data_IF_121604794486
#
_entry.id   IF_121604794486
#
_cell.length_a   1.000
_cell.length_b   1.000
_cell.length_c   1.000
_cell.angle_alpha   90.00
_cell.angle_beta   90.00
_cell.angle_gamma   90.00
#
_symmetry.space_group_name_H-M   'P 1'
#
loop_
_entity.id
_entity.type
_entity.pdbx_description
1 polymer ?
#
# COMPACT_ATOMS: atom_id res chain seq x y z
N UNK A 1 -19.27 20.81 -14.61
CA UNK A 1 -19.89 20.01 -14.05
C UNK A 1 -20.75 19.79 -13.37
N UNK A 2 -21.75 18.58 -13.62
CA UNK A 2 -23.18 18.54 -12.98
C UNK A 2 -22.97 17.77 -11.66
N UNK A 3 -23.39 18.19 -10.80
CA UNK A 3 -23.39 17.77 -9.01
C UNK A 3 -22.82 16.18 -8.88
N UNK A 4 -23.77 15.74 -10.10
CA UNK A 4 -23.26 14.46 -9.34
C UNK A 4 -21.77 13.48 -9.87
N UNK A 5 -21.41 13.97 -10.37
CA UNK A 5 -19.66 14.24 -10.66
C UNK A 5 -18.83 14.37 -9.69
N UNK A 6 -19.36 15.33 -8.42
CA UNK A 6 -18.57 15.46 -7.45
C UNK A 6 -18.88 14.17 -6.56
N UNK A 7 -20.12 14.06 -6.16
CA UNK A 7 -21.05 13.01 -5.84
C UNK A 7 -19.46 11.68 -5.73
N UNK A 8 -19.71 11.07 -7.24
CA UNK A 8 -18.71 10.14 -7.43
C UNK A 8 -17.83 10.18 -7.08
N UNK A 9 -17.01 11.33 -7.23
CA UNK A 9 -15.51 11.44 -6.69
C UNK A 9 -15.56 11.14 -5.01
N UNK A 10 -16.08 12.26 -4.41
CA UNK A 10 -16.12 12.07 -3.15
C UNK A 10 -16.38 10.24 -2.40
N UNK A 11 -17.24 9.48 -3.21
CA UNK A 11 -17.28 8.41 -3.14
C UNK A 11 -16.07 7.78 -3.64
N UNK A 12 -15.60 7.43 -4.17
CA UNK A 12 -14.37 7.54 -5.08
C UNK A 12 -13.21 7.70 -3.91
N UNK A 13 -12.56 8.55 -3.87
CA UNK A 13 -12.17 8.88 -2.61
C UNK A 13 -11.84 8.63 -0.95
N UNK A 14 -13.27 8.20 -0.83
CA UNK A 14 -13.84 7.34 0.00
C UNK A 14 -13.27 6.37 0.31
N UNK A 15 -13.86 5.30 -0.90
CA UNK A 15 -13.29 3.74 -1.25
C UNK A 15 -11.90 4.02 -1.26
N UNK A 16 -11.33 5.27 -2.01
CA UNK A 16 -10.06 4.61 -1.96
C UNK A 16 -8.40 5.06 -0.78
N UNK A 17 -9.57 5.55 0.18
CA UNK A 17 -8.90 5.92 1.46
C UNK A 17 -8.71 4.49 2.74
N UNK A 18 -10.36 3.73 2.10
CA UNK A 18 -10.12 2.48 3.28
C UNK A 18 -9.70 1.37 2.66
N UNK A 19 -9.49 1.30 1.25
CA UNK A 19 -8.43 0.51 0.52
C UNK A 19 -7.03 0.43 1.03
N UNK A 20 -6.83 1.70 0.80
CA UNK A 20 -5.20 2.42 1.27
C UNK A 20 -4.91 1.32 2.91
N UNK A 21 -5.92 2.07 3.70
CA UNK A 21 -5.56 1.97 5.17
C UNK A 21 -5.72 0.86 5.68
N UNK A 22 -6.55 -0.14 5.30
CA UNK A 22 -6.91 -1.91 5.64
C UNK A 22 -5.78 -2.50 5.03
N UNK A 23 -5.13 -2.06 3.47
CA UNK A 23 -4.06 -2.72 2.79
C UNK A 23 -2.45 -2.53 3.77
N UNK A 24 -2.52 -1.31 3.78
CA UNK A 24 -1.29 -0.77 4.86
C UNK A 24 -1.33 -1.24 6.24
N UNK A 25 -2.42 -1.51 7.22
CA UNK A 25 -3.04 -1.88 7.88
C UNK A 25 -2.29 -3.24 8.22
N UNK A 26 -2.62 -3.78 7.51
CA UNK A 26 -2.57 -5.62 7.21
C UNK A 26 -1.12 -5.64 7.52
N UNK A 27 -0.06 -4.47 6.35
CA UNK A 27 1.74 -5.01 6.17
C UNK A 27 2.30 -4.42 7.51
N UNK A 28 1.39 -3.06 8.29
CA UNK A 28 2.16 -2.77 9.38
C UNK A 28 2.31 -3.75 10.70
N UNK A 29 1.40 -4.58 10.77
CA UNK A 29 0.67 -5.85 11.51
C UNK A 29 1.69 -7.23 11.16
N UNK A 30 2.27 -7.49 9.82
CA UNK A 30 3.02 -8.08 10.14
C UNK A 30 4.62 -7.32 10.49
N UNK A 31 4.62 -6.51 10.07
CA UNK A 31 6.32 -6.31 10.03
C UNK A 31 6.50 -5.59 11.65
N UNK A 32 4.89 -5.08 12.89
CA UNK A 32 5.07 -4.80 13.83
C UNK A 32 5.30 -6.44 14.66
N UNK A 33 5.01 -6.84 14.37
CA UNK A 33 4.56 -8.23 15.31
C UNK A 33 6.08 -9.26 15.78
N UNK A 34 6.88 -8.86 14.66
CA UNK A 34 8.69 -9.35 15.07
C UNK A 34 9.12 -8.63 16.41
N UNK A 35 9.19 -7.03 15.79
CA UNK A 35 9.36 -5.98 16.93
C UNK A 35 8.48 -5.76 17.96
N UNK A 36 7.69 -6.42 18.33
CA UNK A 36 6.80 -6.05 19.27
C UNK A 36 6.66 -7.12 20.37
N UNK A 37 6.76 -8.46 19.21
CA UNK A 37 7.03 -9.97 20.09
C UNK A 37 8.39 -10.35 20.83
N UNK A 38 9.28 -9.58 19.95
CA UNK A 38 10.84 -9.82 20.52
C UNK A 38 10.93 -8.93 21.58
N UNK A 39 10.41 -7.76 22.01
CA UNK A 39 10.45 -6.87 23.17
C UNK A 39 11.71 -5.96 22.66
N UNK A 40 12.70 -5.24 21.70
CA UNK A 40 13.26 -4.85 21.16
C UNK A 40 13.85 -3.60 21.25
N UNK A 41 12.19 -2.71 21.63
CA UNK A 41 12.46 -1.84 21.84
C UNK A 41 10.77 -1.03 22.65
N UNK A 42 11.00 0.05 23.62
CA UNK A 42 9.71 0.83 23.71
C UNK A 42 8.70 0.87 22.22
N UNK A 43 7.23 0.51 22.56
CA UNK A 43 6.64 0.81 21.54
C UNK A 43 6.57 2.16 20.44
N UNK A 44 6.68 3.22 21.19
CA UNK A 44 6.60 4.03 20.55
C UNK A 44 7.81 4.59 19.33
N UNK A 45 8.98 3.96 19.92
CA UNK A 45 10.08 3.56 18.60
C UNK A 45 9.60 2.75 17.80
N UNK A 46 8.92 1.54 18.15
CA UNK A 46 8.91 0.90 17.11
C UNK A 46 7.78 1.52 15.97
N UNK A 47 7.21 1.90 16.40
CA UNK A 47 5.45 2.61 15.75
C UNK A 47 6.53 3.81 15.52
N UNK A 48 7.53 5.10 15.74
CA UNK A 48 7.76 5.73 14.87
C UNK A 48 8.79 5.55 13.48
N UNK A 49 9.56 4.29 14.14
CA UNK A 49 10.22 3.48 12.73
C UNK A 49 9.60 3.48 11.68
N UNK A 50 9.01 2.48 12.14
CA UNK A 50 7.54 2.06 11.21
C UNK A 50 7.12 2.88 10.25
N UNK A 51 6.66 4.04 10.91
CA UNK A 51 6.10 4.67 10.30
C UNK A 51 6.42 5.98 9.30
N UNK A 52 7.71 6.08 9.71
CA UNK A 52 9.06 6.76 9.01
C UNK A 52 9.04 5.26 7.56
N UNK A 53 9.43 4.72 8.19
CA UNK A 53 9.69 3.37 7.26
C UNK A 53 8.89 3.78 5.65
N UNK A 54 6.97 3.31 6.19
CA UNK A 54 6.15 3.62 5.67
C UNK A 54 6.54 4.34 4.92
N UNK A 55 6.32 5.61 5.30
CA UNK A 55 6.62 7.25 4.29
C UNK A 55 7.33 7.28 3.52
N UNK A 56 8.76 7.10 3.82
CA UNK A 56 10.02 6.26 2.64
C UNK A 56 9.33 5.60 1.56
N UNK A 57 9.16 4.22 2.22
CA UNK A 57 8.65 3.31 0.84
C UNK A 57 7.64 3.65 -0.12
N UNK A 58 6.58 4.66 0.38
CA UNK A 58 5.58 5.07 -0.32
C UNK A 58 5.85 6.26 -1.64
N UNK A 59 7.09 6.68 -0.86
CA UNK A 59 7.29 8.18 -1.79
C UNK A 59 8.58 7.56 -2.61
N UNK A 60 9.61 6.30 -2.49
CA UNK A 60 10.55 5.95 -3.55
C UNK A 60 9.74 4.90 -4.24
N UNK A 61 8.14 4.25 -4.11
CA UNK A 61 7.29 3.00 -4.63
C UNK A 61 7.56 3.11 -6.03
N UNK A 62 7.82 3.99 -6.79
CA UNK A 62 7.53 4.50 -8.01
C UNK A 62 7.61 3.29 -9.23
N UNK A 63 9.04 2.59 -9.13
CA UNK A 63 9.31 1.26 -9.95
C UNK A 63 8.62 0.35 -9.57
N UNK A 64 7.75 -0.19 -8.14
CA UNK A 64 6.80 -1.18 -8.05
C UNK A 64 5.69 -0.84 -8.36
N UNK A 65 5.33 0.79 -8.58
CA UNK A 65 3.99 0.91 -8.88
C UNK A 65 3.95 1.04 -10.32
N UNK A 66 4.63 1.29 -10.92
CA UNK A 66 4.66 1.17 -12.56
C UNK A 66 4.78 -0.34 -13.26
N UNK A 67 5.49 -1.16 -12.24
CA UNK A 67 5.06 -2.62 -12.75
C UNK A 67 3.80 -3.10 -12.12
N UNK A 68 2.75 -2.78 -11.08
CA UNK A 68 1.28 -3.06 -10.79
C UNK A 68 0.50 -2.67 -11.55
N UNK A 69 0.72 -1.11 -12.01
CA UNK A 69 0.04 -0.30 -13.14
C UNK A 69 0.38 -1.56 -14.59
N UNK A 70 1.11 -1.73 -15.04
CA UNK A 70 1.47 -2.31 -16.51
C UNK A 70 0.78 -3.43 -16.17
N UNK A 71 0.81 -4.53 -15.02
CA UNK A 71 0.25 -5.59 -14.97
C UNK A 71 -1.47 -5.55 -15.13
N UNK A 72 -2.04 -4.44 -14.52
CA UNK A 72 -3.09 -4.27 -14.44
C UNK A 72 -3.82 -3.96 -15.67
N UNK A 73 -3.24 -3.10 -16.39
CA UNK A 73 -4.00 -2.21 -17.74
C UNK A 73 -3.16 -3.25 -18.90
N UNK A 74 -2.23 -3.37 -18.74
CA UNK A 74 -1.48 -5.03 -19.98
C UNK A 74 -1.46 -5.97 -19.48
N UNK A 75 -2.67 -6.74 -19.41
CA UNK A 75 -2.23 -8.12 -18.70
C UNK A 75 -1.37 -9.38 -19.85
N UNK A 76 -1.72 -8.73 -21.04
CA UNK A 76 -1.08 -9.20 -22.48
C UNK A 76 0.73 -9.00 -22.45
N UNK A 77 0.83 -8.53 -22.02
CA UNK A 77 2.69 -8.12 -21.52
C UNK A 77 3.18 -9.35 -20.54
N UNK A 78 2.27 -9.57 -19.82
CA UNK A 78 2.69 -11.42 -19.06
C UNK A 78 2.94 -12.44 -19.65
N UNK A 79 4.03 -12.80 -20.31
CA UNK A 79 4.78 -14.27 -20.51
C UNK A 79 4.24 -14.99 -19.74
N UNK A 80 4.01 -16.86 -19.70
CA UNK A 80 3.51 -17.56 -19.29
C UNK A 80 4.74 -17.87 -18.47
N UNK A 81 6.07 -17.97 -19.08
CA UNK A 81 7.30 -18.13 -18.14
C UNK A 81 7.88 -16.57 -17.00
N UNK A 82 6.72 -15.63 -16.70
CA UNK A 82 7.44 -14.49 -16.36
C UNK A 82 5.72 -14.94 -14.56
N UNK A 83 5.28 -15.36 -15.00
CA UNK A 83 3.79 -15.50 -14.25
C UNK A 83 4.02 -17.10 -13.23
N UNK A 84 4.65 -17.83 -13.88
CA UNK A 84 4.60 -19.31 -13.28
C UNK A 84 6.27 -19.67 -12.30
N UNK A 85 6.46 -18.56 -12.09
CA UNK A 85 7.63 -18.75 -10.69
C UNK A 85 6.91 -18.60 -9.84
#
# INVERSE_FOLDING_TARGET
MDPIYLIIVIILLGLAILDLSVGVANDAVNFLNSSIGSKVAPLWVILTVASVGVLLGTLFSSGMMEIARSGVFHPEMFSFPNIMV
#
